data_IF_180095988127
#
_entry.id   IF_180095988127
#
_cell.length_a   1.000
_cell.length_b   1.000
_cell.length_c   1.000
_cell.angle_alpha   90.00
_cell.angle_beta   90.00
_cell.angle_gamma   90.00
#
_symmetry.space_group_name_H-M   'P 1'
#
loop_
_entity.id
_entity.type
_entity.pdbx_description
1 polymer ?
#
# COMPACT_ATOMS: atom_id res chain seq x y z
N UNK A 1 1.39 -41.40 -55.00
CA UNK A 1 2.16 -41.06 -54.53
C UNK A 1 3.03 -42.09 -53.94
N UNK A 2 4.28 -41.70 -53.74
CA UNK A 2 5.80 -41.98 -52.80
C UNK A 2 4.98 -42.34 -51.53
N UNK A 3 5.27 -43.58 -50.97
CA UNK A 3 5.11 -44.03 -49.52
C UNK A 3 5.03 -42.80 -48.07
N UNK A 4 6.68 -42.35 -48.57
CA UNK A 4 7.12 -40.95 -47.38
C UNK A 4 6.07 -39.86 -47.77
N UNK A 5 5.94 -39.24 -48.34
CA UNK A 5 4.93 -38.51 -48.93
C UNK A 5 3.83 -38.85 -48.13
N UNK A 6 2.83 -39.42 -48.28
CA UNK A 6 1.58 -39.68 -47.67
C UNK A 6 1.70 -39.57 -46.29
N UNK A 7 2.50 -39.94 -45.64
CA UNK A 7 3.67 -40.33 -44.26
C UNK A 7 3.22 -39.03 -43.49
N UNK A 8 4.14 -38.65 -44.49
CA UNK A 8 4.71 -36.95 -44.03
C UNK A 8 3.43 -36.06 -44.14
N UNK A 9 2.02 -35.94 -44.54
CA UNK A 9 0.75 -35.26 -44.71
C UNK A 9 0.16 -35.78 -43.52
N UNK A 10 0.39 -36.98 -42.80
CA UNK A 10 -0.43 -37.26 -42.11
C UNK A 10 0.03 -36.84 -40.52
N UNK A 11 1.61 -37.06 -40.70
CA UNK A 11 1.68 -36.44 -39.32
C UNK A 11 2.32 -34.87 -38.89
N UNK A 12 1.86 -34.13 -40.42
CA UNK A 12 1.94 -32.84 -40.16
C UNK A 12 0.02 -32.86 -39.78
N UNK A 13 -0.66 -33.29 -40.26
CA UNK A 13 -2.40 -33.27 -39.53
C UNK A 13 -2.40 -33.32 -38.63
N UNK A 14 -1.57 -34.88 -37.83
CA UNK A 14 -1.93 -34.41 -36.62
C UNK A 14 -1.05 -33.84 -35.61
N UNK A 15 0.10 -32.85 -36.03
CA UNK A 15 0.46 -31.69 -35.47
C UNK A 15 -0.13 -30.65 -35.30
N UNK A 16 -0.89 -30.58 -36.59
CA UNK A 16 -2.07 -29.50 -36.48
C UNK A 16 -2.87 -29.71 -35.72
N UNK A 17 -3.67 -30.76 -35.41
CA UNK A 17 -4.85 -31.07 -34.70
C UNK A 17 -4.03 -30.80 -33.24
N UNK A 18 -3.21 -31.46 -33.04
CA UNK A 18 -2.46 -31.49 -31.15
C UNK A 18 -2.20 -29.96 -31.31
N UNK A 19 -1.75 -28.59 -32.07
CA UNK A 19 -2.18 -27.43 -32.08
C UNK A 19 -3.13 -26.65 -31.76
N UNK A 20 -4.13 -27.26 -32.52
CA UNK A 20 -5.23 -26.55 -32.24
C UNK A 20 -6.53 -26.72 -31.35
N UNK A 21 -6.16 -28.29 -30.54
CA UNK A 21 -6.77 -28.84 -29.07
C UNK A 21 -5.88 -27.84 -27.95
N UNK A 22 -4.75 -28.07 -28.16
CA UNK A 22 -3.45 -27.06 -26.89
C UNK A 22 -4.02 -26.12 -27.00
N UNK A 23 -4.36 -25.02 -28.19
CA UNK A 23 -4.64 -24.11 -27.83
C UNK A 23 -5.85 -23.87 -27.34
N UNK A 24 -7.19 -24.34 -27.66
CA UNK A 24 -8.73 -24.11 -27.07
C UNK A 24 -8.34 -24.38 -25.74
N UNK A 25 -7.65 -25.49 -25.37
CA UNK A 25 -7.73 -26.00 -23.76
C UNK A 25 -6.80 -24.90 -23.27
N UNK A 26 -5.78 -24.61 -23.64
CA UNK A 26 -4.98 -23.27 -22.57
C UNK A 26 -6.12 -21.98 -22.80
N UNK A 27 -6.95 -21.78 -24.04
CA UNK A 27 -7.66 -20.59 -23.84
C UNK A 27 -9.05 -20.49 -23.09
N UNK A 28 -9.46 -21.92 -22.97
CA UNK A 28 -10.80 -22.04 -22.23
C UNK A 28 -10.38 -22.17 -20.65
N UNK A 29 -9.55 -23.14 -20.32
CA UNK A 29 -9.19 -23.41 -18.90
C UNK A 29 -8.12 -22.98 -18.43
N UNK A 30 -7.03 -22.59 -18.64
CA UNK A 30 -6.00 -21.98 -18.02
C UNK A 30 -5.55 -20.34 -17.94
N UNK A 31 -6.46 -19.59 -19.39
CA UNK A 31 -6.41 -17.93 -19.23
C UNK A 31 -7.33 -17.70 -18.46
N UNK A 32 -8.55 -18.74 -18.77
CA UNK A 32 -9.80 -17.95 -17.92
C UNK A 32 -9.74 -18.27 -16.25
N UNK A 33 -9.24 -18.99 -16.14
CA UNK A 33 -8.61 -19.67 -14.87
C UNK A 33 -7.61 -18.41 -14.13
N UNK A 34 -6.51 -17.90 -14.97
CA UNK A 34 -5.50 -17.26 -14.47
C UNK A 34 -6.22 -15.56 -14.44
N UNK A 35 -6.79 -15.56 -15.21
CA UNK A 35 -7.96 -13.80 -15.21
C UNK A 35 -8.84 -14.14 -14.05
N UNK A 36 -9.10 -14.89 -13.49
CA UNK A 36 -10.14 -14.88 -12.19
C UNK A 36 -9.10 -15.21 -11.06
N UNK A 37 -8.41 -15.43 -10.88
CA UNK A 37 -7.04 -15.86 -9.92
C UNK A 37 -6.26 -14.19 -9.90
N UNK A 38 -6.23 -13.42 -10.93
CA UNK A 38 -5.46 -12.17 -11.27
C UNK A 38 -6.57 -11.00 -10.34
N UNK A 39 -7.76 -11.06 -10.48
CA UNK A 39 -8.65 -10.39 -10.13
C UNK A 39 -8.89 -10.61 -8.64
N UNK A 40 -9.10 -11.53 -8.23
CA UNK A 40 -9.16 -11.70 -6.94
C UNK A 40 -7.76 -11.56 -5.71
N UNK A 41 -6.51 -11.81 -6.51
CA UNK A 41 -5.69 -11.20 -6.04
C UNK A 41 -5.24 -9.68 -5.73
N UNK A 42 -5.67 -9.02 -7.22
CA UNK A 42 -6.02 -7.81 -7.20
C UNK A 42 -6.28 -6.90 -6.18
N UNK A 43 -7.92 -7.30 -5.94
CA UNK A 43 -9.02 -7.04 -5.26
C UNK A 43 -8.41 -7.32 -3.83
N UNK A 44 -7.77 -8.29 -3.17
CA UNK A 44 -7.07 -8.75 -2.15
C UNK A 44 -6.33 -7.96 -1.76
N UNK A 45 -5.44 -7.37 -2.69
CA UNK A 45 -4.16 -6.50 -2.63
C UNK A 45 -4.61 -5.27 -1.89
N UNK A 46 -5.55 -4.62 -2.87
CA UNK A 46 -6.16 -3.60 -3.06
C UNK A 46 -6.50 -2.52 -1.38
N UNK A 47 -7.60 -4.09 -1.28
CA UNK A 47 -7.86 -4.17 0.51
C UNK A 47 -7.06 -4.36 1.18
N UNK A 48 -6.08 -4.96 1.39
CA UNK A 48 -4.96 -5.01 2.38
C UNK A 48 -3.87 -3.71 2.36
N UNK A 49 -4.00 -3.11 1.10
CA UNK A 49 -3.38 -1.68 1.16
C UNK A 49 -4.23 -0.73 1.42
N UNK A 50 -5.40 -0.89 1.22
CA UNK A 50 -6.36 0.51 2.52
C UNK A 50 -6.46 -0.24 3.95
N UNK A 51 -6.29 -1.44 4.30
CA UNK A 51 -6.07 -1.68 5.86
C UNK A 51 -5.03 -1.30 5.98
N UNK A 52 -4.12 -1.17 5.41
CA UNK A 52 -2.33 -0.52 5.71
C UNK A 52 -2.63 0.51 5.94
N UNK A 53 -3.34 1.98 5.03
CA UNK A 53 -3.49 3.12 4.96
C UNK A 53 -4.25 3.52 6.52
N UNK A 54 -5.13 2.73 6.82
CA UNK A 54 -6.61 2.74 7.23
C UNK A 54 -5.52 2.80 9.10
N UNK A 55 -4.69 1.74 9.09
CA UNK A 55 -4.19 1.41 10.48
C UNK A 55 -2.80 2.49 10.79
N UNK A 56 -2.24 3.45 9.49
CA UNK A 56 -1.34 4.36 9.62
C UNK A 56 -2.28 5.59 10.33
N UNK A 57 -3.56 5.68 9.78
CA UNK A 57 -4.37 6.84 10.19
C UNK A 57 -4.40 6.84 11.14
N UNK A 58 -5.17 5.33 11.75
CA UNK A 58 -5.38 5.41 13.63
C UNK A 58 -4.67 5.88 14.37
N UNK A 59 -3.09 5.17 13.87
CA UNK A 59 -1.87 5.68 14.59
C UNK A 59 -1.55 7.13 14.63
N UNK A 60 -2.14 7.91 13.59
CA UNK A 60 -1.81 9.09 13.86
C UNK A 60 -2.96 9.98 15.01
N UNK A 61 -4.14 9.29 14.31
CA UNK A 61 -5.06 9.56 15.35
C UNK A 61 -4.74 9.93 16.57
N UNK A 62 -4.62 8.29 17.03
CA UNK A 62 -4.58 8.40 18.28
C UNK A 62 -3.44 9.22 18.77
N UNK A 63 -2.26 9.48 18.42
CA UNK A 63 -0.87 10.24 18.68
C UNK A 63 -1.48 11.61 18.84
N UNK A 64 -2.30 12.21 17.86
CA UNK A 64 -2.80 13.46 18.63
C UNK A 64 -3.63 13.21 19.29
N UNK A 65 -4.57 12.57 19.87
CA UNK A 65 -5.66 12.56 21.34
C UNK A 65 -4.46 12.79 22.66
N UNK A 66 -3.45 11.57 22.10
CA UNK A 66 -2.72 11.75 23.25
C UNK A 66 -2.07 12.94 23.66
N UNK A 67 -1.43 13.47 22.58
CA UNK A 67 -1.04 15.04 22.57
C UNK A 67 -1.95 15.68 22.81
N UNK A 68 -2.84 15.68 22.03
CA UNK A 68 -4.04 16.90 22.62
C UNK A 68 -4.77 16.65 24.18
N UNK A 69 -4.42 15.35 24.97
CA UNK A 69 -5.07 15.39 26.09
C UNK A 69 -3.38 15.94 27.07
N UNK A 70 -3.09 15.52 26.55
CA UNK A 70 -1.32 16.05 27.54
C UNK A 70 -1.34 17.56 28.22
N UNK A 71 -1.40 17.91 29.35
CA UNK A 71 -1.12 18.65 30.35
C UNK A 71 -0.22 19.50 29.86
N UNK A 72 1.16 19.25 29.68
CA UNK A 72 2.31 19.43 29.15
C UNK A 72 2.41 20.48 27.69
N UNK A 73 1.34 19.53 26.70
CA UNK A 73 0.80 20.22 25.04
C UNK A 73 0.01 21.34 25.64
N UNK A 74 -0.68 21.07 26.31
CA UNK A 74 -1.97 22.66 26.98
C UNK A 74 -1.38 23.70 27.31
N UNK A 75 -0.28 23.40 28.10
CA UNK A 75 0.47 24.54 28.68
C UNK A 75 1.37 25.09 27.48
N UNK A 76 1.96 24.21 26.78
CA UNK A 76 2.85 24.87 25.54
C UNK A 76 2.27 25.56 24.59
N UNK A 77 0.54 25.07 23.84
CA UNK A 77 0.19 25.90 23.48
C UNK A 77 -0.17 27.57 24.03
N UNK A 78 -0.43 27.51 24.86
CA UNK A 78 -0.43 28.84 25.45
C UNK A 78 1.02 29.73 25.70
N UNK A 79 1.80 29.28 26.63
CA UNK A 79 2.77 29.75 26.99
C UNK A 79 4.22 29.87 26.19
N UNK A 80 3.77 28.83 24.98
CA UNK A 80 5.45 28.79 23.57
C UNK A 80 6.57 28.63 24.83
N UNK A 81 6.65 27.78 25.64
CA UNK A 81 7.86 27.66 26.39
C UNK A 81 8.73 26.50 25.51
N UNK A 82 9.91 27.44 25.71
CA UNK A 82 11.12 26.44 24.74
C UNK A 82 11.29 25.26 25.20
N UNK A 83 11.33 25.12 26.73
CA UNK A 83 11.91 23.84 27.04
C UNK A 83 10.76 22.37 26.17
N UNK A 84 9.71 22.62 26.08
CA UNK A 84 8.70 21.94 25.60
C UNK A 84 9.17 20.92 24.32
N UNK A 85 9.87 22.28 23.20
CA UNK A 85 10.53 22.04 22.18
C UNK A 85 11.66 21.40 22.74
N UNK A 86 12.58 21.41 23.37
CA UNK A 86 13.88 20.82 23.51
C UNK A 86 14.16 19.96 24.33
N UNK A 87 12.45 19.58 24.84
CA UNK A 87 12.66 17.97 25.88
C UNK A 87 11.70 16.49 25.09
N UNK A 88 10.79 17.59 24.47
CA UNK A 88 9.42 16.45 23.73
C UNK A 88 9.94 16.56 22.26
N UNK A 89 10.02 17.43 21.09
CA UNK A 89 10.13 17.65 19.95
C UNK A 89 11.67 17.76 19.44
N UNK A 90 12.54 17.85 20.55
CA UNK A 90 14.01 18.46 20.19
C UNK A 90 14.37 17.11 19.80
N UNK A 91 15.49 16.41 18.73
CA UNK A 91 15.54 14.80 18.43
C UNK A 91 14.82 14.59 17.28
N UNK A 92 15.00 13.59 16.16
CA UNK A 92 14.52 13.37 15.10
C UNK A 92 14.07 11.70 15.73
N UNK A 93 13.95 11.66 17.54
CA UNK A 93 13.81 10.20 17.65
C UNK A 93 11.62 10.24 17.95
N UNK A 94 11.06 11.77 17.82
CA UNK A 94 9.72 11.71 17.84
C UNK A 94 9.49 11.38 16.29
N UNK A 95 9.86 11.99 15.49
CA UNK A 95 9.44 11.75 13.83
C UNK A 95 10.00 10.06 13.54
N UNK A 96 10.88 9.83 13.81
CA UNK A 96 11.08 7.99 13.45
C UNK A 96 10.54 7.38 14.58
N UNK A 97 9.84 8.00 15.80
CA UNK A 97 9.48 6.94 16.61
C UNK A 97 8.23 6.56 16.07
N UNK A 98 7.62 7.44 15.76
CA UNK A 98 5.88 7.50 15.38
C UNK A 98 5.89 7.78 13.48
N UNK A 99 6.80 7.48 13.24
CA UNK A 99 7.08 7.50 11.37
C UNK A 99 5.63 9.17 10.82
N UNK A 100 6.14 9.61 10.98
CA UNK A 100 5.54 11.00 10.65
C UNK A 100 6.50 11.75 10.64
N UNK A 101 5.87 12.75 9.01
CA UNK A 101 7.01 13.83 8.68
C UNK A 101 7.02 14.74 8.46
N UNK A 102 5.58 15.25 9.72
CA UNK A 102 5.11 16.87 10.26
C UNK A 102 4.12 16.88 11.86
N UNK A 103 4.76 17.68 11.88
CA UNK A 103 4.46 18.25 13.29
C UNK A 103 3.67 19.75 13.28
N UNK A 104 2.40 19.49 13.56
CA UNK A 104 1.56 21.07 13.44
C UNK A 104 0.81 21.43 14.52
N UNK A 105 1.49 22.28 15.49
CA UNK A 105 0.30 22.78 16.98
C UNK A 105 -0.46 23.64 16.76
N UNK A 106 -1.22 23.82 16.63
CA UNK A 106 -2.40 25.02 16.24
C UNK A 106 -2.98 25.53 18.03
N UNK A 107 -3.73 26.59 18.20
CA UNK A 107 -4.28 27.22 19.12
C UNK A 107 -6.03 27.12 18.76
N UNK A 108 -6.31 27.50 19.70
CA UNK A 108 -7.73 27.87 19.58
C UNK A 108 -8.54 28.94 18.78
N UNK A 109 -7.78 29.33 18.44
CA UNK A 109 -8.26 30.41 17.03
C UNK A 109 -6.96 30.22 15.56
N UNK A 110 -6.98 28.53 15.51
CA UNK A 110 -6.50 28.26 14.44
C UNK A 110 -5.35 29.05 14.24
N UNK A 111 -4.69 29.97 14.90
CA UNK A 111 -2.81 30.52 14.53
C UNK A 111 -2.26 28.54 15.32
N UNK A 112 -1.24 28.78 14.15
CA UNK A 112 0.08 28.19 14.14
C UNK A 112 1.33 28.40 15.48
N UNK A 113 1.35 27.55 15.99
CA UNK A 113 1.80 27.90 17.42
C UNK A 113 3.14 27.31 17.40
N UNK A 114 3.44 25.82 16.80
CA UNK A 114 4.63 25.53 16.09
C UNK A 114 4.87 24.62 15.01
N UNK A 115 5.37 24.75 14.58
CA UNK A 115 5.07 23.10 12.61
C UNK A 115 6.84 23.08 12.51
N UNK A 116 7.23 22.12 12.43
CA UNK A 116 7.82 21.13 12.20
C UNK A 116 8.04 20.21 11.12
N UNK A 117 9.17 20.48 10.09
CA UNK A 117 8.71 18.53 9.19
C UNK A 117 10.63 18.20 9.22
N UNK A 118 10.28 16.83 9.20
CA UNK A 118 11.61 15.84 8.62
C UNK A 118 10.97 14.88 7.81
N UNK A 119 12.53 14.83 7.01
CA UNK A 119 12.32 13.88 5.94
C UNK A 119 13.76 13.24 6.15
#
# INVERSE_FOLDING_TARGET
MKLYKKSLTIILLIFLVSIIITSILSKTYIIKKFNNIEIKYNVYKTEHLLKLINKDIQNIYNLNKDYAMWDDTYKFINDKNDNYIETILKGSSIFKKFNIDLILFVNKNNDVVFEQYYN
#
